data_IF_827502348998
#
_entry.id   IF_827502348998
#
_cell.length_a   1.000
_cell.length_b   1.000
_cell.length_c   1.000
_cell.angle_alpha   90.00
_cell.angle_beta   90.00
_cell.angle_gamma   90.00
#
_symmetry.space_group_name_H-M   'P 1'
#
loop_
_entity.id
_entity.type
_entity.pdbx_description
1 polymer ?
#
# COMPACT_ATOMS: atom_id res chain seq x y z
N UNK A 1 11.44 13.89 -10.98
CA UNK A 1 10.34 13.34 -10.02
C UNK A 1 9.91 12.52 -10.76
N UNK A 2 10.17 10.88 -10.30
CA UNK A 2 9.58 9.68 -11.30
C UNK A 2 8.06 9.93 -11.06
N UNK A 3 7.40 10.14 -12.43
CA UNK A 3 5.73 9.56 -13.03
C UNK A 3 5.13 8.89 -11.68
N UNK A 4 4.28 9.16 -11.38
CA UNK A 4 3.82 8.07 -10.38
C UNK A 4 2.84 6.92 -11.33
N UNK A 5 2.41 7.32 -12.45
CA UNK A 5 2.53 6.07 -13.34
C UNK A 5 3.62 4.99 -13.57
N UNK A 6 4.77 5.69 -13.82
CA UNK A 6 5.78 4.46 -14.30
C UNK A 6 6.14 4.28 -12.76
N UNK A 7 6.00 4.76 -12.02
CA UNK A 7 6.15 3.85 -10.59
C UNK A 7 5.06 2.92 -10.43
N UNK A 8 3.57 3.12 -10.80
CA UNK A 8 2.91 2.10 -10.42
C UNK A 8 2.85 0.78 -11.91
N UNK A 9 3.36 1.12 -12.73
CA UNK A 9 3.90 0.24 -13.77
C UNK A 9 5.29 -0.81 -13.73
N UNK A 10 5.56 -0.35 -12.94
CA UNK A 10 7.19 -1.12 -12.47
C UNK A 10 7.06 -1.95 -11.04
N UNK A 11 5.70 -1.41 -10.06
CA UNK A 11 5.00 -2.37 -9.42
C UNK A 11 4.31 -3.31 -9.69
N UNK A 12 3.23 -2.99 -10.57
CA UNK A 12 2.63 -4.17 -11.40
C UNK A 12 3.62 -5.43 -12.51
N UNK A 13 4.79 -4.87 -12.60
CA UNK A 13 5.98 -6.24 -13.13
C UNK A 13 6.25 -6.68 -11.72
N UNK A 14 6.07 -6.44 -10.66
CA UNK A 14 6.55 -7.04 -9.79
C UNK A 14 8.09 -6.63 -9.14
N UNK A 15 8.27 -5.50 -9.85
CA UNK A 15 9.38 -4.77 -9.14
C UNK A 15 9.10 -4.22 -7.45
N UNK A 16 10.15 -5.02 -6.67
CA UNK A 16 9.53 -4.85 -5.18
C UNK A 16 9.94 -3.25 -4.57
N UNK A 17 11.03 -3.05 -5.33
CA UNK A 17 11.67 -1.34 -5.12
C UNK A 17 10.62 -0.66 -5.24
N UNK A 18 9.78 -0.89 -6.72
CA UNK A 18 8.50 0.19 -6.81
C UNK A 18 7.65 -0.09 -5.80
N UNK A 19 7.12 -1.12 -5.36
CA UNK A 19 5.98 -1.78 -4.48
C UNK A 19 6.33 -1.20 -3.24
N UNK A 20 7.26 -1.13 -2.89
CA UNK A 20 8.08 -0.51 -1.23
C UNK A 20 8.02 0.74 -1.40
N UNK A 21 7.82 1.50 -2.45
CA UNK A 21 7.92 3.34 -2.26
C UNK A 21 6.60 3.22 -2.88
N UNK A 22 5.71 2.86 -3.09
CA UNK A 22 3.90 2.80 -3.15
C UNK A 22 3.32 2.69 -2.18
N UNK A 23 4.17 1.53 -1.10
CA UNK A 23 3.79 1.04 0.61
C UNK A 23 3.71 2.38 1.06
N UNK A 24 5.09 3.07 1.20
CA UNK A 24 5.94 3.64 1.98
C UNK A 24 5.05 4.99 2.13
N UNK A 25 4.29 5.67 0.91
CA UNK A 25 3.62 6.55 0.29
C UNK A 25 2.03 6.77 0.77
N UNK A 26 1.63 5.19 1.01
CA UNK A 26 0.32 4.84 2.10
C UNK A 26 0.18 4.65 3.26
N UNK A 27 1.50 4.46 3.49
CA UNK A 27 1.67 3.91 4.64
C UNK A 27 0.83 4.95 5.88
N UNK A 28 1.14 5.92 5.69
CA UNK A 28 0.58 6.82 6.76
C UNK A 28 -1.16 6.70 7.13
N UNK A 29 -1.69 6.45 5.69
CA UNK A 29 -2.98 6.23 5.66
C UNK A 29 -3.51 4.61 5.83
N UNK A 30 -2.75 4.05 5.64
CA UNK A 30 -3.00 2.59 6.07
C UNK A 30 -2.75 2.66 7.86
N UNK A 31 -2.09 2.55 7.97
CA UNK A 31 -2.10 3.23 9.95
C UNK A 31 -3.02 3.85 10.26
N UNK A 32 -3.66 4.86 9.84
CA UNK A 32 -4.65 5.29 10.15
C UNK A 32 -6.03 4.59 10.26
N UNK A 33 -6.55 4.18 8.73
CA UNK A 33 -7.76 3.19 8.85
C UNK A 33 -7.31 1.97 9.60
N UNK A 34 -6.63 1.47 9.81
CA UNK A 34 -5.79 0.36 11.36
C UNK A 34 -6.27 0.26 12.18
N UNK A 35 -6.70 1.86 12.64
CA UNK A 35 -7.30 2.08 14.14
C UNK A 35 -8.59 1.78 14.25
N UNK A 36 -9.08 0.96 14.89
CA UNK A 36 -9.97 0.79 14.64
C UNK A 36 -11.08 0.84 16.75
N UNK A 37 -11.45 1.39 16.59
CA UNK A 37 -12.77 1.77 17.85
C UNK A 37 -12.22 2.18 18.68
N UNK A 38 -10.97 3.89 18.21
CA UNK A 38 -10.99 4.99 19.07
C UNK A 38 -9.72 4.79 19.60
N UNK A 39 -9.42 3.28 20.02
CA UNK A 39 -8.04 2.70 20.78
C UNK A 39 -6.61 3.33 20.24
N UNK A 40 -5.87 3.50 20.87
CA UNK A 40 -4.15 3.80 20.30
C UNK A 40 -3.56 2.72 19.88
N UNK A 41 -4.13 1.67 19.94
CA UNK A 41 -3.70 -0.02 19.85
C UNK A 41 -4.30 0.23 18.25
N UNK A 42 -3.08 -0.08 17.22
CA UNK A 42 -3.10 -0.50 16.12
C UNK A 42 -3.16 -1.67 15.70
N UNK A 43 -3.94 -2.17 15.21
CA UNK A 43 -4.37 -3.80 14.68
C UNK A 43 -3.82 -3.89 13.67
N UNK A 44 -2.54 -4.65 13.68
CA UNK A 44 -1.13 -5.20 12.90
C UNK A 44 -1.98 -6.06 12.10
N UNK A 45 -2.67 -7.08 12.54
CA UNK A 45 -3.57 -7.66 11.38
C UNK A 45 -4.30 -6.90 10.18
N UNK A 46 -4.95 -6.30 10.82
CA UNK A 46 -5.27 -5.19 10.05
C UNK A 46 -4.75 -4.66 9.01
N UNK A 47 -3.50 -3.91 9.53
CA UNK A 47 -2.74 -3.31 8.91
C UNK A 47 -1.83 -4.14 7.89
N UNK A 48 -1.58 -5.34 8.36
CA UNK A 48 -1.27 -6.20 7.10
C UNK A 48 -1.98 -6.62 6.28
N UNK A 49 -3.60 -6.73 6.24
CA UNK A 49 -4.43 -7.09 5.47
C UNK A 49 -4.71 -6.13 4.45
N UNK A 50 -4.97 -4.87 5.05
CA UNK A 50 -5.19 -3.30 4.03
C UNK A 50 -3.47 -3.49 3.28
N UNK A 51 -2.20 -3.80 4.01
CA UNK A 51 -0.96 -3.61 2.75
C UNK A 51 -1.36 -4.85 1.98
N UNK A 52 -1.69 -5.85 2.10
CA UNK A 52 -2.16 -7.17 1.07
C UNK A 52 -3.11 -6.65 -0.10
N UNK A 53 -4.18 -5.88 0.24
CA UNK A 53 -5.18 -5.25 -0.32
C UNK A 53 -4.22 -4.29 -1.34
N UNK A 54 -3.38 -3.67 -1.15
CA UNK A 54 -3.02 -2.51 -2.22
C UNK A 54 -2.26 -3.30 -2.65
N UNK A 55 -1.39 -4.18 -2.11
CA UNK A 55 -0.37 -5.11 -3.42
C UNK A 55 -1.36 -5.78 -4.43
N UNK A 56 -2.49 -6.42 -3.79
CA UNK A 56 -3.35 -7.05 -5.18
C UNK A 56 -4.47 -5.75 -6.19
N UNK A 57 -4.88 -4.81 -5.22
CA UNK A 57 -5.00 -3.82 -6.09
C UNK A 57 -3.95 -2.90 -7.22
N UNK A 58 -2.51 -3.39 -6.83
CA UNK A 58 -1.92 -2.37 -7.58
C UNK A 58 -1.24 -3.85 -8.56
N UNK A 59 -1.81 -5.10 -8.49
CA UNK A 59 -1.16 -6.15 -9.65
C UNK A 59 -2.42 -6.19 -10.57
N UNK A 60 -4.03 -6.06 -10.11
CA UNK A 60 -5.19 -5.71 -10.85
C UNK A 60 -5.33 -4.97 -11.30
N UNK A 61 -5.02 -3.75 -10.80
CA UNK A 61 -5.40 -2.34 -11.54
C UNK A 61 -5.49 -2.30 -13.24
N UNK A 62 -6.27 -1.74 -14.01
CA UNK A 62 -5.96 -1.44 -15.48
C UNK A 62 -5.36 -0.07 -15.54
N UNK A 63 -4.77 -0.36 -16.54
CA UNK A 63 -3.67 1.38 -16.66
C UNK A 63 -4.03 2.12 -18.09
#
# INVERSE_FOLDING_TARGET
MTDFKTLLLRAKENDQAAFEEILAMYRPLLLKESIINGRMDMDEDLFQELSLTLFRCIQTIKI
#
